data_IF_788369065178
#
_entry.id   IF_788369065178
#
_cell.length_a   1.000
_cell.length_b   1.000
_cell.length_c   1.000
_cell.angle_alpha   90.00
_cell.angle_beta   90.00
_cell.angle_gamma   90.00
#
_symmetry.space_group_name_H-M   'P 1'
#
loop_
_entity.id
_entity.type
_entity.pdbx_description
1 polymer ?
#
# COMPACT_ATOMS: atom_id res chain seq x y z
N UNK A 1 4.91 36.22 3.80
CA UNK A 1 4.92 35.71 5.11
C UNK A 1 3.88 34.81 5.21
N UNK A 2 4.22 33.50 5.63
CA UNK A 2 3.63 32.33 5.91
C UNK A 2 4.41 31.39 6.57
N UNK A 3 4.34 31.54 7.65
CA UNK A 3 4.83 30.64 8.73
C UNK A 3 4.05 28.74 8.59
N UNK A 4 4.72 27.82 8.02
CA UNK A 4 4.52 26.74 8.15
C UNK A 4 4.83 25.80 9.50
N UNK A 5 4.24 25.61 10.27
CA UNK A 5 4.51 25.46 11.49
C UNK A 5 5.83 23.97 11.28
N UNK A 6 6.54 24.20 11.19
CA UNK A 6 7.52 22.51 11.22
C UNK A 6 7.96 21.71 12.28
N UNK A 7 7.54 22.62 13.97
CA UNK A 7 7.61 22.04 15.20
C UNK A 7 6.95 21.16 15.50
N UNK A 8 5.09 21.16 15.27
CA UNK A 8 4.32 19.98 15.53
C UNK A 8 4.40 18.44 14.50
N UNK A 9 5.33 18.75 13.93
CA UNK A 9 6.08 16.98 12.76
C UNK A 9 6.80 16.51 13.85
N UNK A 10 7.44 16.89 14.19
CA UNK A 10 9.08 16.47 15.03
C UNK A 10 8.21 15.92 16.37
N UNK A 11 7.91 16.50 17.30
CA UNK A 11 6.55 15.96 18.45
C UNK A 11 5.30 15.17 18.06
N UNK A 12 4.41 14.92 17.00
CA UNK A 12 4.03 13.95 16.60
C UNK A 12 4.69 12.85 15.91
N UNK A 13 6.24 12.97 15.76
CA UNK A 13 6.93 11.36 15.33
C UNK A 13 7.60 10.92 16.53
N UNK A 14 7.71 12.01 17.65
CA UNK A 14 7.64 11.37 18.86
C UNK A 14 6.83 10.97 20.23
N UNK A 15 5.37 11.57 19.80
CA UNK A 15 4.15 10.72 19.97
C UNK A 15 3.69 9.86 19.61
N UNK A 16 4.40 9.19 18.45
CA UNK A 16 4.15 8.01 17.59
C UNK A 16 3.54 7.11 18.43
N UNK A 17 2.90 6.67 18.51
CA UNK A 17 2.74 5.16 19.23
C UNK A 17 2.99 3.80 18.77
N UNK A 18 3.77 3.17 19.74
CA UNK A 18 4.04 1.78 19.44
C UNK A 18 3.38 0.92 19.47
N UNK A 19 2.89 0.53 17.87
CA UNK A 19 1.97 -0.12 17.64
C UNK A 19 2.48 -1.58 18.17
N UNK A 20 2.53 -2.41 19.53
CA UNK A 20 3.41 -3.66 20.66
C UNK A 20 2.13 -4.58 19.45
N UNK A 21 2.44 -5.14 18.65
CA UNK A 21 1.76 -6.58 17.54
C UNK A 21 2.60 -7.68 18.21
N UNK A 22 1.71 -8.30 19.17
CA UNK A 22 1.50 -9.92 19.47
C UNK A 22 1.03 -10.82 18.63
N UNK A 23 1.97 -11.71 18.09
CA UNK A 23 1.36 -12.74 17.10
C UNK A 23 0.98 -14.28 17.60
N UNK A 24 1.53 -14.09 19.17
CA UNK A 24 1.72 -15.82 20.20
C UNK A 24 0.51 -16.30 20.15
N UNK A 25 -0.81 -15.30 20.34
CA UNK A 25 -2.05 -16.04 20.34
C UNK A 25 -2.77 -16.74 18.63
N UNK A 26 -2.69 -16.43 17.86
CA UNK A 26 -2.73 -16.62 16.49
C UNK A 26 -2.57 -17.95 16.11
N UNK A 27 -3.85 -18.66 15.94
CA UNK A 27 -3.44 -20.16 15.21
C UNK A 27 -2.48 -20.33 13.73
N UNK A 28 -1.71 -21.35 13.72
CA UNK A 28 -0.54 -21.34 12.81
C UNK A 28 -1.68 -21.85 11.58
N UNK A 29 -1.45 -21.38 10.36
CA UNK A 29 -1.84 -22.08 9.04
C UNK A 29 -1.24 -23.55 8.97
N UNK A 30 -1.87 -23.98 7.61
CA UNK A 30 -1.32 -25.53 7.78
C UNK A 30 -0.06 -26.28 7.11
N UNK A 31 1.18 -24.78 6.97
CA UNK A 31 2.20 -25.40 7.33
C UNK A 31 2.93 -24.91 8.87
N UNK A 32 2.31 -24.60 9.62
CA UNK A 32 2.72 -24.21 10.64
C UNK A 32 3.90 -23.20 11.06
N UNK A 33 3.64 -22.17 9.98
CA UNK A 33 4.64 -21.08 9.67
C UNK A 33 4.02 -19.60 9.72
N UNK A 34 2.75 -19.82 8.53
CA UNK A 34 2.25 -19.29 8.31
C UNK A 34 1.09 -18.69 9.08
N UNK A 35 0.11 -17.43 9.09
CA UNK A 35 -1.25 -17.05 9.55
C UNK A 35 -1.95 -17.39 8.23
N UNK A 36 -3.33 -18.02 7.98
CA UNK A 36 -4.04 -18.18 7.02
C UNK A 36 -5.21 -17.69 7.12
N UNK A 37 -5.72 -16.09 6.68
CA UNK A 37 -6.40 -15.23 6.75
C UNK A 37 -7.35 -15.51 5.60
N UNK A 38 -8.40 -15.99 5.85
CA UNK A 38 -9.11 -16.03 4.64
C UNK A 38 -10.21 -14.48 4.67
N UNK A 39 -10.05 -13.88 3.18
CA UNK A 39 -10.86 -12.80 3.27
C UNK A 39 -12.20 -13.15 2.25
N UNK A 40 -13.10 -12.47 2.12
CA UNK A 40 -14.25 -12.14 1.54
C UNK A 40 -14.16 -12.55 0.03
N UNK A 41 -15.19 -13.97 -0.39
CA UNK A 41 -14.73 -14.03 -2.33
C UNK A 41 -14.86 -12.75 -2.93
N UNK A 42 -16.27 -11.95 -2.26
CA UNK A 42 -16.55 -10.29 -3.19
C UNK A 42 -15.35 -9.75 -2.93
N UNK A 43 -14.76 -8.84 -1.86
CA UNK A 43 -13.98 -8.38 -1.90
C UNK A 43 -12.24 -8.69 -2.81
N UNK A 44 -12.24 -9.60 -2.76
CA UNK A 44 -11.13 -10.47 -3.62
C UNK A 44 -11.76 -10.68 -4.68
N UNK A 45 -12.76 -10.30 -5.36
CA UNK A 45 -13.43 -10.54 -6.90
C UNK A 45 -13.29 -8.71 -7.35
N UNK A 46 -13.88 -7.73 -6.41
CA UNK A 46 -13.82 -6.72 -6.67
C UNK A 46 -12.61 -5.99 -6.77
N UNK A 47 -11.28 -6.15 -6.00
CA UNK A 47 -10.56 -5.54 -6.14
C UNK A 47 -9.66 -6.55 -7.25
N UNK A 48 -9.68 -7.36 -7.57
CA UNK A 48 -9.11 -7.96 -8.90
C UNK A 48 -9.51 -7.78 -10.03
N UNK A 49 -10.77 -6.97 -10.07
CA UNK A 49 -11.39 -6.20 -11.19
C UNK A 49 -11.12 -5.10 -11.19
N UNK A 50 -11.01 -4.40 -10.26
CA UNK A 50 -10.79 -2.69 -9.88
C UNK A 50 -8.82 -2.60 -10.54
N UNK A 51 -8.34 -3.84 -10.08
CA UNK A 51 -6.60 -3.54 -10.11
C UNK A 51 -6.53 -4.06 -11.59
N UNK A 52 -7.03 -4.80 -12.27
CA UNK A 52 -7.10 -5.45 -13.87
C UNK A 52 -7.03 -3.58 -15.05
N UNK A 53 -8.37 -3.24 -14.44
CA UNK A 53 -8.91 -2.18 -15.29
C UNK A 53 -7.78 -0.76 -14.64
N UNK A 54 -7.48 -0.69 -13.52
CA UNK A 54 -6.14 0.46 -13.20
C UNK A 54 -5.14 0.02 -13.89
N UNK A 55 -4.45 -1.34 -13.85
CA UNK A 55 -3.46 -1.70 -14.57
C UNK A 55 -3.30 -1.09 -15.83
N UNK A 56 -4.40 -1.83 -16.64
CA UNK A 56 -4.46 -1.46 -18.00
C UNK A 56 -5.01 0.04 -18.29
N UNK A 57 -4.85 0.66 -17.59
CA UNK A 57 -5.58 2.36 -18.31
C UNK A 57 -4.03 3.09 -17.71
N UNK A 58 -3.28 2.52 -16.63
CA UNK A 58 -1.82 2.94 -16.14
C UNK A 58 -0.83 2.28 -16.93
N UNK A 59 -0.84 1.26 -17.86
CA UNK A 59 0.02 0.67 -18.86
C UNK A 59 -0.31 1.20 -19.95
N UNK A 60 0.22 2.35 -20.08
CA UNK A 60 0.27 2.97 -21.57
C UNK A 60 1.13 4.57 -21.80
N UNK A 61 1.80 4.95 -21.81
CA UNK A 61 2.56 6.22 -21.64
C UNK A 61 2.02 7.62 -21.96
N UNK A 62 0.34 7.62 -22.01
CA UNK A 62 -0.32 8.23 -22.03
C UNK A 62 -1.75 8.28 -21.40
N UNK A 63 -1.59 7.66 -20.22
CA UNK A 63 -2.90 7.42 -19.39
C UNK A 63 -3.98 8.28 -19.31
N UNK A 64 -5.08 7.87 -20.15
CA UNK A 64 -6.48 8.45 -19.79
C UNK A 64 -7.08 8.44 -18.44
N UNK A 65 -7.47 9.75 -17.87
CA UNK A 65 -8.47 9.45 -16.92
C UNK A 65 -9.80 8.69 -17.33
N UNK A 66 -10.41 8.07 -16.84
CA UNK A 66 -11.60 7.18 -17.18
C UNK A 66 -12.32 7.64 -15.48
N UNK A 67 -13.55 7.39 -15.96
CA UNK A 67 -14.45 6.84 -14.82
C UNK A 67 -14.54 6.35 -13.74
N UNK A 68 -13.96 5.80 -12.76
CA UNK A 68 -13.65 4.07 -12.07
C UNK A 68 -14.41 4.52 -10.91
N UNK A 69 -15.47 5.90 -10.68
CA UNK A 69 -16.52 5.77 -9.65
C UNK A 69 -17.21 4.81 -9.21
N UNK A 70 -17.81 3.65 -9.86
CA UNK A 70 -18.60 2.45 -10.16
C UNK A 70 -17.70 1.36 -8.98
N UNK A 71 -16.56 0.90 -9.59
CA UNK A 71 -15.93 -0.04 -9.44
C UNK A 71 -14.97 0.28 -7.86
N UNK A 72 -14.77 1.53 -7.91
CA UNK A 72 -14.34 2.21 -5.92
C UNK A 72 -14.92 2.02 -5.34
N UNK A 73 -16.54 2.46 -6.08
CA UNK A 73 -17.27 2.49 -4.59
C UNK A 73 -17.81 1.08 -4.16
N UNK A 74 -18.07 0.27 -5.75
CA UNK A 74 -18.04 -1.06 -4.58
C UNK A 74 -16.76 -1.77 -3.89
N UNK A 75 -15.43 -1.16 -3.67
CA UNK A 75 -14.70 -1.96 -3.27
C UNK A 75 -14.76 -1.14 -2.03
N UNK A 76 -14.99 0.03 -2.02
CA UNK A 76 -15.33 0.71 -0.43
C UNK A 76 -16.62 -0.04 0.19
N UNK A 77 -17.44 -0.35 -0.59
CA UNK A 77 -18.44 -1.02 0.32
C UNK A 77 -18.32 -1.91 0.71
N UNK A 78 -17.81 -3.12 -0.21
CA UNK A 78 -17.09 -4.49 0.41
C UNK A 78 -15.74 -4.80 1.22
N UNK A 79 -15.20 -3.25 1.42
CA UNK A 79 -14.11 -3.16 2.31
C UNK A 79 -14.85 -2.34 3.42
N UNK A 80 -15.76 -2.01 3.87
CA UNK A 80 -16.55 -1.31 5.10
C UNK A 80 -17.06 -2.48 5.59
N UNK A 81 -18.04 -3.54 4.79
CA UNK A 81 -18.77 -4.43 5.08
C UNK A 81 -17.57 -5.36 5.76
N UNK A 82 -16.76 -5.83 5.33
CA UNK A 82 -15.22 -6.82 5.80
C UNK A 82 -14.76 -6.04 7.21
N UNK A 83 -14.37 -4.96 7.27
CA UNK A 83 -13.92 -4.34 8.24
C UNK A 83 -14.54 -3.99 9.63
N UNK A 84 -16.03 -3.66 9.12
CA UNK A 84 -17.26 -3.40 9.98
C UNK A 84 -17.40 -4.51 11.09
N UNK A 85 -17.78 -5.80 10.43
CA UNK A 85 -17.69 -7.48 10.62
C UNK A 85 -16.46 -8.07 11.56
N UNK A 86 -15.18 -7.41 11.14
CA UNK A 86 -14.09 -7.84 11.77
C UNK A 86 -13.64 -7.32 12.93
N UNK A 87 -14.01 -5.78 12.91
CA UNK A 87 -14.06 -4.71 14.35
C UNK A 87 -15.41 -5.50 15.46
N UNK A 88 -16.15 -5.66 15.13
CA UNK A 88 -17.30 -6.98 15.74
C UNK A 88 -17.19 -8.07 15.87
N UNK A 89 -16.41 -8.78 15.59
CA UNK A 89 -15.63 -9.90 16.32
C UNK A 89 -14.57 -9.97 17.59
N UNK A 90 -14.44 -8.83 17.79
CA UNK A 90 -13.55 -8.10 18.99
C UNK A 90 -14.54 -8.52 19.99
N UNK A 91 -15.73 -8.65 19.83
CA UNK A 91 -17.10 -8.56 20.96
C UNK A 91 -17.54 -10.47 20.95
N UNK A 92 -17.20 -11.00 19.86
CA UNK A 92 -17.00 -12.99 19.83
C UNK A 92 -16.14 -13.57 19.96
N UNK A 93 -14.99 -13.20 19.21
CA UNK A 93 -13.77 -14.09 19.27
C UNK A 93 -12.44 -13.87 19.06
N UNK A 94 -12.42 -12.91 18.71
CA UNK A 94 -11.16 -12.41 18.80
C UNK A 94 -10.34 -11.56 19.41
N UNK A 95 -9.41 -10.97 20.18
CA UNK A 95 -9.07 -10.58 20.77
C UNK A 95 -8.19 -9.20 19.82
N UNK A 96 -8.01 -7.97 20.46
CA UNK A 96 -7.74 -6.54 19.47
C UNK A 96 -6.46 -6.75 19.05
N UNK A 97 -5.30 -7.87 19.64
CA UNK A 97 -3.80 -7.85 18.94
C UNK A 97 -4.05 -8.66 17.81
N UNK A 98 -5.04 -9.64 17.96
CA UNK A 98 -5.55 -10.68 16.81
C UNK A 98 -6.27 -9.80 15.09
N UNK A 99 -7.33 -8.60 15.91
CA UNK A 99 -8.05 -8.24 14.76
C UNK A 99 -7.09 -7.15 14.47
N UNK A 100 -6.23 -6.66 15.00
CA UNK A 100 -4.81 -5.66 14.01
C UNK A 100 -3.84 -6.26 13.57
N UNK A 101 -3.31 -7.90 13.64
CA UNK A 101 -2.58 -8.66 12.83
C UNK A 101 -3.88 -9.04 11.42
N UNK A 102 -5.06 -9.24 11.03
CA UNK A 102 -5.49 -9.31 10.41
C UNK A 102 -5.99 -8.29 9.86
N UNK A 103 -6.18 -7.10 10.12
CA UNK A 103 -6.59 -5.87 9.22
C UNK A 103 -5.62 -5.73 8.41
N UNK A 104 -4.22 -6.41 8.26
CA UNK A 104 -3.00 -6.18 7.17
C UNK A 104 -3.62 -7.16 6.18
N UNK A 105 -3.98 -8.18 6.19
CA UNK A 105 -4.28 -9.07 5.67
C UNK A 105 -5.21 -8.74 3.96
N UNK A 106 -5.94 -7.71 4.01
CA UNK A 106 -6.38 -6.96 2.94
C UNK A 106 -5.59 -5.73 2.29
N UNK A 107 -4.72 -5.14 2.98
CA UNK A 107 -3.26 -4.26 2.27
C UNK A 107 -2.46 -5.57 1.80
N UNK A 108 -1.90 -6.28 2.03
CA UNK A 108 -1.33 -7.74 1.70
C UNK A 108 -1.69 -8.43 0.35
N UNK A 109 -3.21 -8.43 0.30
CA UNK A 109 -4.11 -9.01 -1.11
C UNK A 109 -3.51 -7.72 -2.27
N UNK A 110 -4.17 -6.60 -1.74
CA UNK A 110 -3.79 -5.66 -2.86
C UNK A 110 -2.85 -5.97 -3.66
N UNK A 111 -1.72 -5.73 -2.78
CA UNK A 111 -0.27 -5.22 -2.73
C UNK A 111 0.15 -6.33 -4.23
N UNK A 112 -0.22 -8.06 -3.41
CA UNK A 112 -0.01 -9.00 -4.16
C UNK A 112 -0.44 -9.15 -5.11
N UNK A 113 -1.79 -8.62 -5.45
CA UNK A 113 -3.10 -8.45 -7.01
C UNK A 113 -1.82 -8.09 -7.81
N UNK A 114 -1.72 -6.57 -7.10
CA UNK A 114 -1.48 -5.79 -8.24
C UNK A 114 -0.37 -5.41 -8.77
N UNK A 115 0.36 -6.35 -7.92
CA UNK A 115 2.52 -6.86 -8.58
C UNK A 115 2.08 -7.77 -9.68
N UNK A 116 1.02 -9.05 -9.02
CA UNK A 116 0.89 -10.33 -10.38
C UNK A 116 0.20 -9.73 -11.52
N UNK A 117 -0.55 -8.82 -11.63
CA UNK A 117 -1.40 -8.05 -12.24
C UNK A 117 -0.62 -7.50 -13.77
N UNK A 118 0.39 -6.65 -12.98
CA UNK A 118 1.30 -5.96 -14.18
C UNK A 118 2.45 -6.86 -14.73
N UNK A 119 3.09 -8.01 -13.34
CA UNK A 119 3.95 -9.10 -14.26
C UNK A 119 2.84 -9.95 -15.36
N UNK A 120 1.73 -10.38 -14.68
CA UNK A 120 0.99 -10.61 -16.11
C UNK A 120 0.68 -10.23 -17.15
N UNK A 121 0.81 -8.84 -17.24
CA UNK A 121 0.41 -8.27 -18.99
C UNK A 121 1.81 -7.74 -19.50
N UNK A 122 3.00 -8.20 -18.74
CA UNK A 122 4.10 -8.13 -18.86
C UNK A 122 4.56 -8.86 -19.88
N UNK A 123 4.29 -10.30 -19.31
CA UNK A 123 4.16 -11.95 -19.85
C UNK A 123 3.77 -11.54 -21.20
N UNK A 124 2.12 -11.33 -20.77
CA UNK A 124 1.09 -11.56 -22.28
C UNK A 124 2.07 -10.01 -23.24
N UNK A 125 2.57 -9.64 -23.09
CA UNK A 125 3.07 -8.50 -24.11
C UNK A 125 4.50 -9.16 -24.97
N UNK A 126 5.60 -10.07 -23.66
CA UNK A 126 6.58 -10.61 -24.08
C UNK A 126 6.12 -11.63 -24.90
N UNK A 127 4.93 -12.52 -24.91
CA UNK A 127 4.96 -13.92 -25.61
C UNK A 127 4.15 -13.38 -27.03
N UNK A 128 3.43 -12.10 -26.72
CA UNK A 128 3.19 -11.60 -28.33
C UNK A 128 4.32 -11.30 -29.16
N UNK A 129 4.83 -10.42 -28.59
CA UNK A 129 6.53 -9.88 -29.12
C UNK A 129 7.25 -11.12 -30.15
N UNK A 130 7.19 -12.10 -29.23
CA UNK A 130 7.84 -13.80 -29.52
C UNK A 130 7.00 -14.50 -30.80
N UNK A 131 5.81 -14.43 -30.77
CA UNK A 131 5.22 -14.31 -31.74
C UNK A 131 4.93 -13.72 -33.00
N UNK A 132 5.17 -12.06 -32.50
CA UNK A 132 5.40 -11.07 -34.17
C UNK A 132 6.44 -11.50 -34.53
N UNK A 133 7.89 -11.73 -33.55
CA UNK A 133 8.95 -12.04 -34.25
C UNK A 133 9.37 -13.04 -35.37
N UNK A 134 8.24 -14.53 -34.70
CA UNK A 134 8.57 -15.27 -35.48
C UNK A 134 7.41 -15.07 -37.05
N UNK A 135 6.67 -14.53 -37.31
CA UNK A 135 5.66 -13.67 -38.14
C UNK A 135 6.56 -13.30 -39.10
N UNK A 136 7.63 -12.74 -38.91
CA UNK A 136 8.38 -11.21 -39.29
C UNK A 136 7.63 -9.91 -39.81
N UNK A 137 6.81 -9.81 -38.61
CA UNK A 137 5.74 -8.87 -38.80
C UNK A 137 5.97 -7.18 -38.50
N UNK A 138 5.80 -6.17 -38.99
CA UNK A 138 6.85 -5.20 -38.99
C UNK A 138 5.91 -4.15 -37.72
N UNK A 139 5.34 -5.09 -36.83
CA UNK A 139 4.20 -4.71 -35.57
C UNK A 139 5.16 -5.13 -34.08
N UNK A 140 6.64 -5.87 -35.22
CA UNK A 140 7.35 -6.37 -33.20
C UNK A 140 8.22 -5.07 -32.83
N UNK A 141 8.68 -4.37 -33.73
CA UNK A 141 9.44 -3.33 -33.43
C UNK A 141 8.50 -2.21 -32.32
N UNK A 142 7.11 -1.98 -32.60
CA UNK A 142 6.61 -1.21 -31.76
C UNK A 142 6.00 -1.72 -30.27
N UNK A 143 5.74 -3.62 -30.10
CA UNK A 143 5.46 -3.99 -29.34
C UNK A 143 6.69 -4.45 -28.53
N UNK A 144 8.16 -4.09 -29.16
CA UNK A 144 9.24 -4.44 -28.13
C UNK A 144 9.66 -2.91 -27.43
N UNK A 145 9.18 -1.97 -28.00
CA UNK A 145 9.24 -0.33 -27.26
C UNK A 145 8.24 -0.51 -26.16
N UNK A 146 6.98 -0.91 -26.05
CA UNK A 146 5.90 -0.91 -25.32
C UNK A 146 6.70 -1.82 -24.37
N UNK A 147 6.93 -2.79 -24.17
CA UNK A 147 7.64 -4.09 -23.27
C UNK A 147 8.42 -3.32 -22.94
N UNK A 148 9.43 -2.56 -23.33
CA UNK A 148 10.76 -1.88 -22.06
C UNK A 148 10.53 -0.50 -22.00
N UNK A 149 8.90 0.42 -22.21
CA UNK A 149 8.50 1.15 -21.29
C UNK A 149 8.28 1.01 -20.31
N UNK A 150 7.19 -0.16 -20.27
CA UNK A 150 6.32 -0.84 -19.24
C UNK A 150 7.38 -1.73 -18.01
N UNK A 151 8.46 -2.52 -18.48
CA UNK A 151 9.58 -2.96 -17.74
C UNK A 151 10.44 -1.03 -17.22
N UNK A 152 10.43 -0.12 -18.44
CA UNK A 152 10.54 1.21 -17.36
C UNK A 152 10.51 1.74 -16.24
N UNK A 153 8.30 1.73 -16.28
CA UNK A 153 7.94 2.16 -15.80
C UNK A 153 7.27 1.60 -14.94
N UNK A 154 7.64 0.27 -14.25
CA UNK A 154 7.08 -0.75 -13.36
C UNK A 154 6.58 0.09 -12.08
N UNK A 155 7.32 0.72 -11.33
CA UNK A 155 7.40 0.92 -10.03
C UNK A 155 6.57 2.83 -9.82
N UNK A 156 6.40 2.93 -11.15
CA UNK A 156 5.52 3.90 -11.08
C UNK A 156 4.08 3.62 -11.32
N UNK A 157 3.54 2.72 -12.24
CA UNK A 157 2.54 1.81 -12.49
C UNK A 157 1.99 1.78 -11.27
N UNK A 158 2.87 0.80 -10.49
CA UNK A 158 2.86 0.64 -8.97
C UNK A 158 2.13 1.11 -8.26
N UNK A 159 3.24 2.41 -7.99
CA UNK A 159 3.18 3.39 -7.38
C UNK A 159 1.06 4.19 -7.27
N UNK A 160 1.57 3.91 -8.42
CA UNK A 160 0.07 5.18 -8.69
C UNK A 160 -1.26 4.40 -8.73
N UNK A 161 -1.34 3.10 -9.10
CA UNK A 161 -2.39 2.26 -8.89
C UNK A 161 -2.34 1.73 -7.44
N UNK A 162 -1.61 1.34 -6.19
CA UNK A 162 -1.26 1.24 -5.00
C UNK A 162 -2.28 2.52 -4.63
N UNK A 163 -1.45 3.54 -4.60
CA UNK A 163 -1.90 5.09 -4.43
C UNK A 163 -3.49 5.43 -4.39
N UNK A 164 -3.89 4.85 -5.43
CA UNK A 164 -5.27 5.15 -5.83
C UNK A 164 -5.89 4.58 -5.23
N UNK A 165 -6.13 3.11 -4.80
CA UNK A 165 -6.71 1.84 -3.72
C UNK A 165 -6.59 2.34 -2.35
N UNK A 166 -5.89 2.44 -1.70
CA UNK A 166 -5.69 2.59 -0.59
C UNK A 166 -5.89 4.27 -0.20
N UNK A 167 -5.95 5.08 -1.08
CA UNK A 167 -6.81 6.60 -0.74
C UNK A 167 -8.15 6.10 -0.33
N UNK A 168 -8.86 5.39 -1.48
CA UNK A 168 -10.27 5.24 -1.32
C UNK A 168 -10.19 4.45 0.45
N UNK A 169 -9.66 3.51 0.41
CA UNK A 169 -10.05 2.79 1.66
C UNK A 169 -9.67 3.51 3.17
N UNK A 170 -8.58 4.39 2.68
CA UNK A 170 -8.23 5.44 3.76
C UNK A 170 -9.33 6.23 4.10
N UNK A 171 -10.38 6.72 3.02
CA UNK A 171 -11.49 7.46 3.06
C UNK A 171 -12.74 6.90 3.94
N UNK A 172 -12.62 5.72 3.64
CA UNK A 172 -13.41 4.49 3.98
C UNK A 172 -13.19 4.65 5.89
N UNK A 173 -12.40 4.56 6.01
CA UNK A 173 -11.53 4.74 7.33
C UNK A 173 -12.06 5.53 8.53
N UNK A 174 -11.32 6.40 7.54
CA UNK A 174 -11.39 8.26 8.48
C UNK A 174 -13.01 8.39 8.02
N UNK A 175 -14.17 8.28 7.37
CA UNK A 175 -15.11 8.94 7.38
C UNK A 175 -16.66 7.98 7.77
N UNK A 176 -16.26 6.70 7.84
CA UNK A 176 -17.20 5.35 8.12
C UNK A 176 -16.58 5.01 9.14
N UNK A 177 -15.84 4.03 9.12
CA UNK A 177 -15.12 3.00 10.40
C UNK A 177 -14.93 3.78 11.20
N UNK A 178 -14.37 5.26 11.66
CA UNK A 178 -14.24 5.63 12.83
C UNK A 178 -15.03 5.39 13.86
N UNK A 179 -15.93 5.47 13.87
CA UNK A 179 -17.22 5.57 14.21
C UNK A 179 -17.35 4.02 15.32
N UNK A 180 -16.71 2.96 14.22
CA UNK A 180 -17.22 1.76 14.70
C UNK A 180 -15.88 1.54 15.67
N UNK A 181 -14.82 2.00 15.44
CA UNK A 181 -12.85 1.58 15.78
C UNK A 181 -13.45 2.21 17.13
N UNK A 182 -13.65 3.52 17.56
CA UNK A 182 -14.08 4.08 18.38
C UNK A 182 -15.12 3.42 19.92
N UNK A 183 -16.19 2.88 19.10
CA UNK A 183 -16.77 1.85 20.32
C UNK A 183 -16.18 0.93 20.43
N UNK A 184 -15.29 0.04 19.85
CA UNK A 184 -14.94 -1.12 19.78
C UNK A 184 -13.09 -1.54 20.28
N UNK A 185 -12.62 -0.10 19.85
CA UNK A 185 -11.26 -0.39 20.18
C UNK A 185 -10.66 0.86 20.61
N UNK A 186 -9.78 0.27 21.48
CA UNK A 186 -8.97 1.67 22.27
C UNK A 186 -7.42 2.25 21.06
N UNK A 187 -7.21 3.77 21.14
CA UNK A 187 -6.75 4.58 20.62
C UNK A 187 -4.78 3.77 20.26
N UNK A 188 -4.59 3.04 20.81
CA UNK A 188 -3.23 2.26 20.14
C UNK A 188 -3.49 0.88 19.16
N UNK A 189 -4.56 0.67 18.61
CA UNK A 189 -5.54 -0.02 16.98
C UNK A 189 -6.01 0.72 16.55
N UNK A 190 -6.39 1.82 16.38
CA UNK A 190 -6.51 3.23 15.40
C UNK A 190 -5.57 3.08 14.23
N UNK A 191 -4.53 2.37 14.50
CA UNK A 191 -3.42 3.30 13.74
C UNK A 191 -3.56 2.70 11.90
N UNK A 192 -4.83 1.94 11.19
CA UNK A 192 -5.11 1.52 10.25
C UNK A 192 -5.08 3.22 9.47
N UNK A 193 -5.65 3.67 9.02
CA UNK A 193 -5.67 4.64 8.36
C UNK A 193 -4.26 5.49 7.87
N UNK A 194 -3.79 5.73 9.06
CA UNK A 194 -2.06 5.66 8.94
C UNK A 194 -1.07 4.84 8.10
N UNK A 195 -1.13 3.60 8.83
CA UNK A 195 -0.88 2.63 7.59
C UNK A 195 -1.21 2.76 6.33
N UNK A 196 -2.33 2.24 5.71
CA UNK A 196 -2.99 3.26 4.38
C UNK A 196 -2.10 4.23 3.60
N UNK A 197 -1.72 5.08 4.19
CA UNK A 197 -1.25 6.39 3.69
C UNK A 197 0.23 6.00 3.52
N UNK A 198 0.55 5.26 4.25
CA UNK A 198 2.56 5.11 3.96
C UNK A 198 2.67 4.93 2.36
N UNK A 199 3.41 5.73 2.01
CA UNK A 199 3.70 5.44 0.79
C UNK A 199 4.75 4.55 0.38
N UNK A 200 5.22 4.05 1.68
CA UNK A 200 6.15 2.77 0.97
C UNK A 200 5.71 1.42 0.76
N UNK A 201 4.40 1.36 1.30
CA UNK A 201 3.73 0.25 0.69
C UNK A 201 3.24 0.64 -0.71
N UNK A 202 3.56 0.74 -1.52
CA UNK A 202 3.10 1.95 -3.18
C UNK A 202 3.69 1.09 -4.50
N UNK A 203 5.31 0.77 -3.75
CA UNK A 203 6.54 0.46 -4.66
C UNK A 203 6.58 -0.91 -4.51
N UNK A 204 7.99 -1.48 -5.26
CA UNK A 204 8.04 -3.11 -5.29
C UNK A 204 9.12 -2.58 -4.83
N UNK A 205 9.70 -1.53 -4.32
CA UNK A 205 11.28 -1.06 -3.95
C UNK A 205 11.58 -0.07 -3.58
N UNK A 206 11.99 0.24 -2.16
CA UNK A 206 12.06 1.44 -1.10
C UNK A 206 13.31 2.53 -2.02
N UNK A 207 14.45 1.97 -3.03
CA UNK A 207 14.37 2.89 -3.74
C UNK A 207 14.23 3.54 -4.72
N UNK A 208 12.74 3.81 -5.43
CA UNK A 208 12.12 3.38 -6.70
C UNK A 208 11.99 5.07 -6.64
N UNK A 209 12.09 5.10 -7.60
CA UNK A 209 12.37 7.04 -8.08
C UNK A 209 11.13 7.18 -7.85
N UNK A 210 9.82 6.92 -7.94
CA UNK A 210 8.32 7.26 -7.92
C UNK A 210 7.73 7.75 -6.93
N UNK A 211 8.76 6.91 -5.91
CA UNK A 211 8.71 7.09 -4.17
C UNK A 211 9.37 8.25 -4.18
N UNK A 212 10.87 8.36 -4.27
CA UNK A 212 11.60 9.21 -3.69
C UNK A 212 11.20 10.79 -4.51
N UNK A 213 11.27 11.03 -5.60
CA UNK A 213 10.74 11.84 -5.98
C UNK A 213 8.96 12.67 -5.41
N UNK A 214 8.27 11.66 -5.41
CA UNK A 214 6.60 12.37 -5.08
C UNK A 214 6.77 12.54 -3.48
N UNK A 215 7.68 11.58 -2.63
CA UNK A 215 7.14 11.61 -1.17
C UNK A 215 8.37 12.20 0.02
N UNK A 216 9.66 12.62 -1.29
CA UNK A 216 10.85 12.63 -0.23
C UNK A 216 11.88 13.68 -1.32
N UNK A 217 11.17 14.36 -2.40
CA UNK A 217 11.82 15.36 -2.97
C UNK A 217 11.55 16.57 -2.13
N UNK A 218 10.50 16.82 -1.87
CA UNK A 218 10.64 18.18 -0.69
C UNK A 218 11.19 18.63 0.04
N UNK A 219 12.29 18.05 0.40
CA UNK A 219 13.31 18.34 1.42
C UNK A 219 14.42 19.02 0.85
N UNK A 220 14.29 19.26 -0.56
CA UNK A 220 15.89 20.29 -0.76
C UNK A 220 14.95 21.38 -1.58
N UNK A 221 13.96 22.14 -1.57
CA UNK A 221 13.59 22.70 -2.34
C UNK A 221 13.89 24.27 -1.84
N UNK A 222 13.92 24.66 -0.73
CA UNK A 222 14.12 25.72 -0.10
C UNK A 222 15.14 25.96 0.86
N UNK A 223 15.60 25.00 1.43
CA UNK A 223 16.72 24.63 2.92
C UNK A 223 18.39 24.43 2.68
N UNK A 224 19.14 25.33 3.01
CA UNK A 224 20.49 24.40 3.14
C UNK A 224 20.57 23.11 3.74
N UNK A 225 21.70 22.58 2.73
CA UNK A 225 21.83 20.90 3.15
C UNK A 225 21.71 20.66 4.81
N UNK A 226 21.68 21.68 5.34
CA UNK A 226 22.27 21.59 7.26
C UNK A 226 20.37 20.87 7.84
N UNK A 227 19.37 20.98 7.09
CA UNK A 227 17.77 20.29 7.47
C UNK A 227 17.76 18.91 7.35
N UNK A 228 18.64 18.53 6.49
CA UNK A 228 18.27 17.03 6.13
C UNK A 228 19.56 16.29 6.64
N UNK A 229 20.69 16.54 6.90
CA UNK A 229 21.38 16.17 7.51
C UNK A 229 20.84 16.25 9.13
N UNK A 230 20.60 17.19 9.75
CA UNK A 230 20.05 17.37 10.94
C UNK A 230 18.42 16.27 11.30
N UNK A 231 17.70 16.35 10.58
CA UNK A 231 16.56 15.41 10.58
C UNK A 231 17.23 13.85 10.55
N UNK A 232 18.18 13.72 9.39
CA UNK A 232 18.70 12.06 9.03
C UNK A 232 19.37 11.85 10.89
N UNK A 233 20.32 12.09 10.86
CA UNK A 233 21.20 12.36 12.16
C UNK A 233 19.73 11.97 13.58
N UNK A 234 19.17 12.76 13.44
CA UNK A 234 17.94 12.62 14.69
C UNK A 234 17.33 11.11 14.35
N UNK A 235 17.14 10.72 12.86
CA UNK A 235 16.38 9.36 12.54
C UNK A 235 17.22 8.26 12.65
N UNK A 236 18.39 8.13 12.62
CA UNK A 236 19.43 7.75 12.92
C UNK A 236 19.89 7.94 14.34
N UNK A 237 19.65 8.19 15.25
CA UNK A 237 19.82 8.01 16.22
C UNK A 237 18.14 7.50 17.35
N UNK A 238 17.53 8.03 16.79
CA UNK A 238 15.78 7.09 17.05
C UNK A 238 16.30 5.82 16.74
N UNK A 239 16.62 4.97 15.37
CA UNK A 239 16.64 4.32 15.28
C UNK A 239 17.75 3.19 15.83
N UNK A 240 19.05 4.00 15.80
CA UNK A 240 19.63 3.29 16.74
C UNK A 240 19.37 2.94 18.57
N UNK A 241 18.97 3.82 18.54
CA UNK A 241 17.46 3.83 20.17
C UNK A 241 16.97 3.04 20.20
N UNK A 242 16.38 2.30 19.16
CA UNK A 242 14.94 1.25 19.06
C UNK A 242 16.28 -0.15 18.61
N UNK A 243 17.25 0.29 17.63
CA UNK A 243 17.88 -1.01 17.47
C UNK A 243 18.60 -1.53 18.41
N UNK A 244 18.95 -1.02 19.35
CA UNK A 244 19.55 -1.32 21.17
C UNK A 244 18.24 -1.76 21.72
N UNK A 245 17.00 -1.28 21.75
CA UNK A 245 15.99 -2.13 22.55
C UNK A 245 15.38 -3.02 21.91
N UNK A 246 15.62 -3.61 20.76
CA UNK A 246 15.54 -4.98 19.93
C UNK A 246 16.25 -5.46 20.15
N UNK A 247 17.61 -5.28 21.32
CA UNK A 247 18.57 -6.64 21.02
C UNK A 247 17.52 -7.99 22.24
N UNK A 248 17.29 -9.02 21.45
CA UNK A 248 17.40 -10.08 21.14
C UNK A 248 16.67 -11.05 22.63
N UNK A 249 15.61 -11.16 22.81
CA UNK A 249 15.07 -12.23 24.32
C UNK A 249 14.54 -13.26 22.27
#
# INVERSE_FOLDING_TARGET
MSSYPTQPLIESVTSGQDVQLSASKLAKGIDNYHIDVKLSNKFSSDIKKLVALLISQMAVPKPKSWDNSRLLEKVRDSYLDLMTVLIHRVKTDLSADELCLMQFAPVKLILSITRLQLDKEIDSIASKLSDLRQKGSSEALATDQRLFWLKKNYDSILYNVNKQIFSQLQRVEERQLHVVRDQFLDENYKFMPQALANPLLYTSKLSALPLLLNEFSMWSWNGENSDFINLNSKVEALLNKRIESLSLY
#
